data_IF_966908275742
#
_entry.id   IF_966908275742
#
_cell.length_a   1.000
_cell.length_b   1.000
_cell.length_c   1.000
_cell.angle_alpha   90.00
_cell.angle_beta   90.00
_cell.angle_gamma   90.00
#
_symmetry.space_group_name_H-M   'P 1'
#
loop_
_entity.id
_entity.type
_entity.pdbx_description
1 polymer ?
#
# COMPACT_ATOMS: atom_id res chain seq x y z
N UNK A 1 -17.86 -3.19 -4.51
CA UNK A 1 -16.95 -3.01 -3.84
C UNK A 1 -17.45 -1.38 -2.98
N UNK A 2 -16.80 -1.32 -1.74
CA UNK A 2 -16.77 -0.29 -1.23
C UNK A 2 -15.24 0.47 -1.44
N UNK A 3 -15.52 1.49 -1.88
CA UNK A 3 -13.89 2.39 -2.06
C UNK A 3 -12.95 1.89 -1.15
N UNK A 4 -13.39 2.11 0.40
CA UNK A 4 -12.42 1.63 1.13
C UNK A 4 -11.64 0.04 0.68
N UNK A 5 -12.31 -0.75 0.16
CA UNK A 5 -12.09 -1.51 0.15
C UNK A 5 -10.71 -1.58 -1.32
N UNK A 6 -11.09 -0.76 -2.03
CA UNK A 6 -10.47 -0.56 -3.28
C UNK A 6 -9.17 0.17 -2.64
N UNK A 7 -8.87 0.48 -2.04
CA UNK A 7 -7.81 1.54 -1.59
C UNK A 7 -6.56 0.38 -0.82
N UNK A 8 -7.59 -0.49 -0.43
CA UNK A 8 -7.20 -1.05 0.65
C UNK A 8 -6.07 -2.17 -0.02
N UNK A 9 -6.73 -3.23 -1.44
CA UNK A 9 -6.14 -3.59 -2.49
C UNK A 9 -4.88 -2.91 -2.90
N UNK A 10 -5.30 -1.27 -3.52
CA UNK A 10 -3.94 -1.20 -4.23
C UNK A 10 -2.90 -0.61 -3.25
N UNK A 11 -3.00 -0.84 -1.69
CA UNK A 11 -2.11 -0.58 -0.85
C UNK A 11 -1.05 -1.76 -0.88
N UNK A 12 -2.41 -2.79 -0.56
CA UNK A 12 -1.23 -4.55 -0.91
C UNK A 12 -0.57 -4.43 -1.82
N UNK A 13 -1.21 -4.00 -2.98
CA UNK A 13 -0.25 -4.28 -4.55
C UNK A 13 0.94 -3.41 -4.69
N UNK A 14 1.13 -1.91 -4.15
CA UNK A 14 2.33 -1.32 -3.40
C UNK A 14 2.95 -1.98 -2.65
N UNK A 15 2.85 -2.24 -1.38
CA UNK A 15 3.60 -3.11 -0.80
C UNK A 15 4.66 -4.24 -1.10
N UNK A 16 3.73 -5.29 -2.29
CA UNK A 16 4.29 -6.25 -3.45
C UNK A 16 5.18 -6.03 -4.17
N UNK A 17 4.68 -4.44 -4.88
CA UNK A 17 6.15 -3.92 -5.58
C UNK A 17 7.18 -3.39 -4.92
N UNK A 18 7.26 -2.84 -3.88
CA UNK A 18 7.93 -2.01 -2.91
C UNK A 18 9.08 -3.47 -2.53
N UNK A 19 8.33 -4.07 -2.34
CA UNK A 19 8.94 -5.91 -2.42
C UNK A 19 10.25 -6.23 -3.33
N UNK A 20 9.27 -6.29 -4.48
CA UNK A 20 10.31 -6.78 -6.22
C UNK A 20 11.19 -5.73 -6.16
N UNK A 21 10.80 -4.08 -5.76
CA UNK A 21 12.00 -3.34 -6.06
C UNK A 21 12.87 -3.66 -4.99
N UNK A 22 12.98 -3.88 -3.72
CA UNK A 22 13.77 -4.07 -2.89
C UNK A 22 14.64 -5.09 -3.55
N UNK A 23 14.47 -6.34 -3.92
CA UNK A 23 15.11 -7.84 -4.02
C UNK A 23 15.31 -7.46 -5.69
N UNK A 24 14.77 -7.03 -6.62
CA UNK A 24 14.87 -7.25 -8.27
C UNK A 24 16.00 -5.83 -8.45
N UNK A 25 15.71 -4.95 -7.42
CA UNK A 25 16.42 -3.66 -8.12
C UNK A 25 17.46 -3.49 -7.27
N UNK A 26 17.94 -3.97 -6.31
CA UNK A 26 18.54 -3.80 -4.80
C UNK A 26 18.30 -2.31 -4.47
N UNK A 27 16.84 -1.74 -4.52
CA UNK A 27 17.41 -0.12 -4.28
C UNK A 27 16.68 -0.31 -2.76
N UNK A 28 16.99 -0.02 -2.09
CA UNK A 28 16.56 0.12 -0.53
C UNK A 28 15.97 2.02 -0.54
N UNK A 29 16.17 2.76 -0.82
CA UNK A 29 15.39 3.70 -1.45
C UNK A 29 13.80 3.45 -1.53
N UNK A 30 13.92 2.89 -2.86
CA UNK A 30 12.55 2.81 -3.44
C UNK A 30 12.07 1.92 -2.57
N UNK A 31 12.50 0.76 -2.29
CA UNK A 31 11.67 -0.52 -1.41
C UNK A 31 10.96 0.67 -0.39
N UNK A 32 11.81 1.27 0.40
CA UNK A 32 11.12 2.03 1.89
C UNK A 32 10.10 2.88 1.48
N UNK A 33 9.90 3.96 0.32
CA UNK A 33 9.48 4.39 -0.52
C UNK A 33 8.35 4.17 -0.42
N UNK A 34 8.30 2.86 -1.53
CA UNK A 34 6.85 2.13 -1.38
C UNK A 34 6.53 1.39 -0.53
N UNK A 35 6.95 1.39 0.06
CA UNK A 35 6.28 0.21 1.24
C UNK A 35 5.44 1.63 2.10
N UNK A 36 6.06 2.69 2.73
CA UNK A 36 5.22 3.62 3.57
C UNK A 36 4.24 3.92 2.66
N UNK A 37 4.40 4.10 1.38
CA UNK A 37 3.40 4.90 0.34
C UNK A 37 2.21 3.77 0.43
N UNK A 38 2.47 2.35 0.12
CA UNK A 38 1.87 1.52 0.16
C UNK A 38 1.02 1.07 1.14
N UNK A 39 1.81 1.79 2.72
CA UNK A 39 0.92 1.24 3.78
C UNK A 39 -0.24 2.64 4.37
N UNK A 40 0.26 3.68 4.14
CA UNK A 40 -0.63 5.22 4.29
C UNK A 40 -1.84 4.65 3.15
N UNK A 41 -2.06 4.19 1.96
CA UNK A 41 -2.88 3.72 0.88
C UNK A 41 -3.55 2.62 1.71
N UNK A 42 -3.11 1.88 2.37
CA UNK A 42 -4.34 0.81 2.99
C UNK A 42 -4.62 1.48 4.07
N UNK A 43 -4.06 2.31 5.29
CA UNK A 43 -4.29 2.83 6.40
C UNK A 43 -5.48 3.89 5.77
N UNK A 44 -4.98 4.78 4.76
CA UNK A 44 -6.46 5.64 4.63
C UNK A 44 -7.78 4.50 4.37
N UNK A 45 -7.88 3.66 3.34
CA UNK A 45 -8.71 2.45 3.13
C UNK A 45 -9.34 2.01 4.31
N UNK A 46 -8.13 1.75 5.40
CA UNK A 46 -8.92 1.64 6.42
C UNK A 46 -10.33 2.43 7.24
N UNK A 47 -9.38 3.60 7.40
CA UNK A 47 -10.08 4.78 8.29
C UNK A 47 -11.53 5.13 7.25
N UNK A 48 -11.58 4.99 5.87
CA UNK A 48 -12.78 5.17 5.54
C UNK A 48 -13.40 3.96 5.62
N UNK A 49 -13.10 2.58 5.24
CA UNK A 49 -14.36 1.73 6.13
C UNK A 49 -14.56 1.47 7.53
N UNK A 50 -13.68 2.18 8.39
CA UNK A 50 -14.53 2.95 9.92
C UNK A 50 -15.49 4.02 10.12
N UNK A 51 -15.36 5.24 8.82
CA UNK A 51 -16.02 5.97 8.54
C UNK A 51 -17.78 5.59 8.02
N UNK A 52 -17.71 4.34 7.28
CA UNK A 52 -18.75 3.62 6.29
C UNK A 52 -19.49 3.35 7.42
N UNK A 53 -18.93 2.59 8.54
CA UNK A 53 -20.20 1.50 9.17
C UNK A 53 -20.44 2.34 10.68
#
# INVERSE_FOLDING_TARGET
MSIARILQIIGIILVLDALYFGIAKDSMKMEVLLLFIGGMVFYAGRIFEKRSK
#
